data_IF_921809121099
#
_entry.id   IF_921809121099
#
_cell.length_a   1.000
_cell.length_b   1.000
_cell.length_c   1.000
_cell.angle_alpha   90.00
_cell.angle_beta   90.00
_cell.angle_gamma   90.00
#
_symmetry.space_group_name_H-M   'P 1'
#
loop_
_entity.id
_entity.type
_entity.pdbx_description
1 polymer ?
#
# COMPACT_ATOMS: atom_id res chain seq x y z
N UNK A 1 -7.69 -8.97 12.86
CA UNK A 1 -7.14 -7.61 12.33
C UNK A 1 -7.72 -6.59 13.66
N UNK A 2 -6.56 -6.08 13.94
CA UNK A 2 -7.02 -4.55 15.00
C UNK A 2 -7.95 -3.50 14.37
N UNK A 3 -8.59 -2.66 15.27
CA UNK A 3 -9.39 -1.46 14.94
C UNK A 3 -9.16 -0.41 15.05
N UNK A 4 -8.64 0.63 14.17
CA UNK A 4 -8.16 2.29 14.81
C UNK A 4 -9.32 2.82 14.21
N UNK A 5 -10.03 3.57 15.00
CA UNK A 5 -10.68 5.02 14.42
C UNK A 5 -10.45 6.16 14.37
N UNK A 6 -9.40 6.22 15.39
CA UNK A 6 -8.54 7.20 15.64
C UNK A 6 -7.54 7.80 14.70
N UNK A 7 -7.57 9.08 14.15
CA UNK A 7 -6.67 9.60 13.19
C UNK A 7 -4.99 9.93 14.00
N UNK A 8 -5.06 10.15 15.60
CA UNK A 8 -4.06 10.49 15.95
C UNK A 8 -3.11 9.45 16.20
N UNK A 9 -3.76 8.14 15.76
CA UNK A 9 -3.12 6.66 15.78
C UNK A 9 -1.77 6.94 14.82
N UNK A 10 -0.55 6.45 15.76
CA UNK A 10 0.68 6.59 15.64
C UNK A 10 1.17 5.82 13.36
N UNK A 11 0.49 4.85 13.43
CA UNK A 11 0.41 4.16 12.05
C UNK A 11 -0.54 4.68 10.90
N UNK A 12 -1.45 5.90 11.67
CA UNK A 12 -2.07 6.52 10.48
C UNK A 12 -1.85 7.77 10.05
N UNK A 13 -1.29 8.01 11.25
CA UNK A 13 0.05 9.62 11.22
C UNK A 13 1.15 9.60 9.88
N UNK A 14 1.90 7.79 10.12
CA UNK A 14 2.91 7.26 9.16
C UNK A 14 2.41 7.14 8.02
N UNK A 15 0.93 6.66 7.57
CA UNK A 15 0.53 6.24 6.42
C UNK A 15 0.44 7.77 5.40
N UNK A 16 -0.27 8.71 6.36
CA UNK A 16 -0.51 10.04 5.91
C UNK A 16 0.88 10.45 5.84
N UNK A 17 1.68 10.55 6.42
CA UNK A 17 3.13 11.16 6.01
C UNK A 17 3.63 10.84 4.72
N UNK A 18 3.38 9.23 4.47
CA UNK A 18 4.16 8.66 3.30
C UNK A 18 2.81 9.11 2.00
N UNK A 19 1.83 9.06 2.31
CA UNK A 19 1.03 10.23 1.54
C UNK A 19 1.61 11.52 0.89
N UNK A 20 1.62 12.13 1.83
CA UNK A 20 1.91 13.80 1.78
C UNK A 20 3.45 14.06 1.15
N UNK A 21 4.08 13.45 1.94
CA UNK A 21 5.73 13.90 1.80
C UNK A 21 6.79 12.72 1.08
N UNK A 22 7.03 13.59 -0.41
CA UNK A 22 7.28 12.78 -1.05
C UNK A 22 9.12 12.62 -0.83
N UNK A 23 9.71 13.34 0.03
CA UNK A 23 10.93 12.92 0.78
C UNK A 23 11.06 12.26 1.57
N UNK A 24 9.91 12.01 2.47
CA UNK A 24 10.11 10.75 3.24
C UNK A 24 9.50 9.67 2.70
N UNK A 25 8.74 9.76 1.56
CA UNK A 25 8.03 8.76 0.71
C UNK A 25 9.67 7.79 0.57
N UNK A 26 10.37 8.90 -0.26
CA UNK A 26 11.15 8.32 -1.02
C UNK A 26 12.76 7.66 -0.51
N UNK A 27 12.54 7.84 1.14
CA UNK A 27 13.41 7.66 2.38
C UNK A 27 13.27 6.67 3.06
N UNK A 28 12.13 6.26 2.80
CA UNK A 28 11.15 5.02 3.92
C UNK A 28 11.42 3.96 2.84
N UNK A 29 11.50 4.62 1.15
CA UNK A 29 11.57 3.07 0.19
C UNK A 29 9.99 2.55 0.01
N UNK A 30 8.86 3.16 -0.04
CA UNK A 30 7.63 3.00 -0.08
C UNK A 30 6.65 3.64 -1.09
N UNK A 31 5.71 2.59 -1.74
CA UNK A 31 4.84 3.07 -2.25
C UNK A 31 3.40 2.73 -1.89
N UNK A 32 2.01 3.15 -2.33
CA UNK A 32 0.98 2.84 -1.61
C UNK A 32 0.32 2.02 -3.60
N UNK A 33 -0.60 0.80 -2.98
CA UNK A 33 -1.09 0.22 -3.76
C UNK A 33 -2.78 0.69 -3.05
N UNK A 34 -3.90 1.09 -3.94
CA UNK A 34 -5.03 1.12 -3.97
C UNK A 34 -5.90 0.67 -4.73
N UNK A 35 -5.47 -0.53 -5.46
CA UNK A 35 -5.75 -0.96 -6.57
C UNK A 35 -6.27 -2.45 -6.40
N UNK A 36 -6.90 -3.47 -6.43
CA UNK A 36 -7.28 -4.86 -5.63
C UNK A 36 -6.29 -5.57 -6.92
N UNK A 37 -6.25 -5.39 -7.91
CA UNK A 37 -5.90 -5.47 -9.13
C UNK A 37 -3.97 -6.13 -8.93
N UNK A 38 -3.23 -4.66 -8.34
CA UNK A 38 -2.15 -4.45 -8.38
C UNK A 38 -1.64 -5.33 -7.05
N UNK A 39 -2.75 -5.20 -6.23
CA UNK A 39 -2.66 -5.86 -4.77
C UNK A 39 -2.40 -7.02 -4.89
N UNK A 40 -3.49 -7.88 -5.90
CA UNK A 40 -3.68 -9.59 -6.60
C UNK A 40 -1.38 -9.77 -7.01
N UNK A 41 -1.54 -8.91 -8.15
CA UNK A 41 -0.68 -8.93 -9.15
C UNK A 41 0.95 -9.10 -8.10
N UNK A 42 0.92 -7.97 -6.95
CA UNK A 42 2.20 -8.06 -6.38
C UNK A 42 2.23 -9.47 -5.34
N UNK A 43 1.00 -9.61 -4.73
CA UNK A 43 1.65 -10.77 -3.73
C UNK A 43 1.17 -12.42 -4.82
N UNK A 44 0.67 -12.20 -5.49
CA UNK A 44 1.35 -13.74 -6.75
C UNK A 44 2.71 -13.44 -7.08
N UNK A 45 3.60 -12.44 -7.26
CA UNK A 45 5.32 -12.20 -7.44
C UNK A 45 5.45 -12.26 -5.76
N UNK A 46 4.75 -12.62 -4.72
CA UNK A 46 5.52 -12.96 -3.46
C UNK A 46 5.82 -11.08 -2.68
N UNK A 47 5.54 -10.41 -3.21
CA UNK A 47 5.76 -8.85 -2.67
C UNK A 47 4.69 -8.79 -1.70
N UNK A 48 5.22 -9.00 -0.61
CA UNK A 48 4.24 -8.64 0.62
C UNK A 48 4.17 -6.87 0.79
N UNK A 49 3.27 -6.41 1.48
CA UNK A 49 3.22 -5.26 1.82
C UNK A 49 3.63 -5.32 3.53
N UNK A 50 4.14 -4.26 3.61
CA UNK A 50 4.61 -3.51 5.43
C UNK A 50 3.39 -3.21 5.93
N UNK A 51 2.56 -2.78 5.29
CA UNK A 51 1.26 -2.34 6.40
C UNK A 51 -0.05 -2.67 5.42
N UNK A 52 -0.95 -3.05 5.68
CA UNK A 52 -2.64 -2.85 4.94
C UNK A 52 -3.36 -2.81 5.86
N UNK A 53 -4.33 -0.95 5.53
CA UNK A 53 -5.09 -0.59 5.90
C UNK A 53 -6.69 -1.02 5.16
N UNK A 54 -7.45 -1.53 5.82
CA UNK A 54 -9.10 -1.39 4.71
C UNK A 54 -10.09 -1.22 5.58
N UNK A 55 -11.19 -1.29 4.92
CA UNK A 55 -12.51 -0.69 5.89
C UNK A 55 -12.79 -2.41 5.71
N UNK A 56 -14.02 -1.82 6.42
CA UNK A 56 -14.51 -3.31 7.08
C UNK A 56 -15.20 -3.94 6.15
N UNK A 57 -16.34 -3.05 5.40
CA UNK A 57 -17.15 -3.37 3.91
C UNK A 57 -16.37 -3.55 2.78
N UNK A 58 -14.99 -3.10 2.79
CA UNK A 58 -14.20 -4.09 1.63
C UNK A 58 -13.75 -4.93 2.18
N UNK A 59 -13.49 -5.75 3.33
CA UNK A 59 -12.79 -6.86 3.89
C UNK A 59 -13.92 -7.62 4.17
N UNK A 60 -15.13 -7.44 3.63
CA UNK A 60 -16.43 -8.17 3.80
C UNK A 60 -16.66 -8.94 2.28
N UNK A 61 -16.12 -8.02 1.22
CA UNK A 61 -16.36 -8.16 -0.17
C UNK A 61 -15.55 -9.83 -0.19
N UNK A 62 -15.85 -10.86 -1.20
CA UNK A 62 -15.55 -11.77 -2.23
C UNK A 62 -13.73 -11.20 -2.17
N UNK A 63 -13.38 -10.36 -2.56
CA UNK A 63 -12.21 -9.97 -3.44
C UNK A 63 -11.32 -9.43 -2.22
N UNK A 64 -11.50 -8.63 -1.24
CA UNK A 64 -11.25 -8.60 -0.19
C UNK A 64 -11.10 -9.78 0.77
N UNK A 65 -11.55 -10.66 0.99
CA UNK A 65 -11.31 -11.94 1.64
C UNK A 65 -10.39 -12.45 0.63
N UNK A 66 -10.49 -13.02 -0.37
CA UNK A 66 -9.16 -13.42 -0.80
C UNK A 66 -7.76 -12.94 -1.24
N UNK A 67 -7.90 -11.37 -1.24
CA UNK A 67 -6.73 -10.93 -0.83
C UNK A 67 -6.06 -10.39 0.59
N UNK A 68 -6.97 -10.91 1.44
CA UNK A 68 -7.08 -11.09 2.82
C UNK A 68 -6.30 -12.31 3.78
N UNK A 69 -6.71 -13.37 2.58
CA UNK A 69 -6.17 -14.65 2.86
C UNK A 69 -4.47 -14.84 2.72
N UNK A 70 -4.64 -14.09 1.57
CA UNK A 70 -2.53 -14.16 1.59
C UNK A 70 -1.28 -13.10 1.33
N UNK A 71 -2.41 -11.85 2.31
CA UNK A 71 -1.62 -11.25 3.00
C UNK A 71 -1.27 -11.55 4.58
N UNK A 72 0.32 -11.53 4.51
CA UNK A 72 0.90 -11.62 5.73
C UNK A 72 0.85 -10.69 6.48
N UNK A 73 1.42 -9.44 5.84
CA UNK A 73 1.42 -8.22 6.68
C UNK A 73 0.47 -8.03 7.60
N UNK A 74 0.74 -7.01 8.79
CA UNK A 74 0.03 -6.42 9.17
C UNK A 74 -0.72 -5.40 8.75
N UNK A 75 -2.32 -5.92 9.47
CA UNK A 75 -3.78 -5.71 9.00
C UNK A 75 -4.29 -4.99 9.65
N UNK A 76 -4.92 -3.67 9.44
CA UNK A 76 -6.03 -2.90 10.11
C UNK A 76 -6.85 -2.44 9.45
N UNK A 77 -8.30 -2.85 10.69
CA UNK A 77 -9.37 -1.99 9.88
C UNK A 77 -9.37 -0.59 10.76
N UNK A 78 -9.85 0.35 9.13
CA UNK A 78 -9.89 1.22 9.72
C UNK A 78 -11.10 1.75 8.88
N UNK A 79 -11.68 3.31 9.81
CA UNK A 79 -12.83 3.99 9.45
C UNK A 79 -12.78 4.49 7.97
N UNK A 80 -14.05 4.26 7.23
CA UNK A 80 -14.00 4.99 5.99
C UNK A 80 -13.44 6.33 5.59
N UNK A 81 -14.02 7.13 6.78
CA UNK A 81 -13.40 8.61 7.05
C UNK A 81 -12.02 8.35 7.24
N UNK A 82 -11.15 8.00 7.64
CA UNK A 82 -9.98 7.72 7.86
C UNK A 82 -9.09 6.99 6.28
N UNK A 83 -10.15 6.20 6.24
CA UNK A 83 -9.55 5.68 4.49
C UNK A 83 -9.42 6.70 3.62
N UNK A 84 -10.20 7.60 3.42
CA UNK A 84 -10.91 8.70 2.38
C UNK A 84 -9.69 9.75 2.70
N UNK A 85 -8.58 10.02 4.41
CA UNK A 85 -8.46 10.89 4.30
C UNK A 85 -7.01 10.53 4.14
N UNK A 86 -6.75 9.56 4.31
CA UNK A 86 -5.69 9.33 3.68
C UNK A 86 -5.29 8.75 1.99
N UNK A 87 -6.09 8.32 1.48
CA UNK A 87 -6.13 8.30 0.02
C UNK A 87 -6.19 9.41 -1.20
N UNK A 88 -5.43 9.08 -2.07
CA UNK A 88 -4.50 10.42 -3.22
C UNK A 88 -6.20 10.14 -4.11
N UNK A 89 -6.93 8.77 -4.24
CA UNK A 89 -7.89 9.17 -4.97
C UNK A 89 -9.69 9.23 -3.85
N UNK A 90 -10.39 10.01 -5.14
CA UNK A 90 -11.63 10.36 -4.68
C UNK A 90 -12.43 9.96 -4.04
N UNK A 91 -12.12 8.18 -4.79
CA UNK A 91 -13.60 7.01 -4.24
C UNK A 91 -12.56 5.91 -4.06
N UNK A 92 -11.64 5.71 -2.68
CA UNK A 92 -11.23 4.68 -2.78
C UNK A 92 -11.61 3.56 -2.62
N UNK A 93 -11.11 2.14 -3.47
CA UNK A 93 -11.49 1.09 -3.18
C UNK A 93 -12.13 0.45 -2.40
N UNK A 94 -11.55 0.89 -1.16
CA UNK A 94 -11.52 0.50 0.37
C UNK A 94 -10.74 -0.48 0.81
N UNK A 95 -9.67 -0.24 0.71
CA UNK A 95 -8.17 -0.48 1.31
C UNK A 95 -6.64 0.18 0.93
N UNK A 96 -5.45 0.86 1.56
CA UNK A 96 -4.80 1.17 0.93
C UNK A 96 -3.52 -0.06 1.57
N UNK A 97 -2.49 -0.20 1.31
CA UNK A 97 -1.49 -0.84 1.04
C UNK A 97 -0.02 -0.33 1.12
N UNK A 98 0.65 -0.27 1.84
CA UNK A 98 2.49 0.24 1.91
C UNK A 98 2.93 -1.00 1.37
N UNK A 99 3.86 -1.12 0.20
CA UNK A 99 4.87 -2.20 -0.51
C UNK A 99 5.92 -1.07 -0.55
N UNK A 100 6.89 -1.81 0.03
CA UNK A 100 8.51 -1.48 -0.73
C UNK A 100 8.68 -1.26 -2.19
N UNK A 101 9.60 -0.25 -1.98
CA UNK A 101 10.03 0.10 -3.81
C UNK A 101 11.42 -1.07 -4.07
N UNK A 102 11.08 -1.81 -4.82
CA UNK A 102 12.26 -2.49 -4.81
C UNK A 102 13.53 -1.92 -5.24
N UNK A 103 14.70 -2.15 -5.28
CA UNK A 103 15.97 -2.07 -5.83
C UNK A 103 16.76 -2.66 -6.38
N UNK A 104 16.12 -3.39 -7.43
CA UNK A 104 17.30 -4.36 -8.45
C UNK A 104 18.71 -3.58 -8.52
N UNK A 105 19.47 -4.87 -8.57
CA UNK A 105 20.66 -4.72 -9.12
C UNK A 105 20.79 -4.25 -10.84
N UNK A 106 21.41 -3.28 -11.43
CA UNK A 106 21.58 -3.19 -12.62
C UNK A 106 21.59 -4.00 -13.18
N UNK A 107 21.64 -4.70 -14.80
CA UNK A 107 21.83 -6.12 -15.47
C UNK A 107 22.90 -5.91 -15.87
N UNK A 108 24.14 -6.87 -15.78
CA UNK A 108 25.26 -7.68 -16.04
C UNK A 108 25.72 -6.86 -17.42
N UNK A 109 24.95 -7.57 -18.00
CA UNK A 109 25.71 -7.15 -19.55
C UNK A 109 24.11 -6.63 -20.39
N UNK A 110 23.70 -5.04 -20.33
CA UNK A 110 22.36 -4.85 -21.22
C UNK A 110 22.90 -5.05 -22.52
N UNK A 111 21.94 -5.84 -23.57
CA UNK A 111 21.76 -5.18 -25.16
C UNK A 111 21.13 -3.70 -25.24
N UNK A 112 20.05 -3.20 -24.37
CA UNK A 112 20.02 -1.67 -24.59
C UNK A 112 19.59 -1.36 -23.38
N UNK A 113 20.18 0.02 -23.22
CA UNK A 113 19.79 0.70 -21.82
C UNK A 113 19.21 2.52 -22.50
N UNK A 114 18.11 2.23 -21.64
CA UNK A 114 17.37 3.65 -21.69
C UNK A 114 18.14 4.53 -20.51
N UNK A 115 18.52 5.66 -20.54
CA UNK A 115 19.16 6.54 -19.61
C UNK A 115 17.64 7.88 -19.41
N UNK A 116 17.27 7.89 -18.89
CA UNK A 116 16.04 9.55 -18.37
C UNK A 116 17.01 10.37 -17.64
N UNK A 117 16.95 11.28 -18.27
CA UNK A 117 17.40 12.80 -17.42
C UNK A 117 16.56 13.24 -17.20
N UNK A 118 16.23 13.28 -15.74
CA UNK A 118 14.81 14.16 -15.13
C UNK A 118 15.44 15.43 -14.85
#
# INVERSE_FOLDING_TARGET
METIASPANPRIKYVKRIQNDRRFRRREGLFAIETERWLADSLDQGWQPTLLLCSEAWAETPAGKDLLARVTAPTLLITPALLRDLSETQTPAGFLALLPIPVPPPPANPDLLLILDL
#
